data_IF_592849790924
#
_entry.id   IF_592849790924
#
_cell.length_a   1.000
_cell.length_b   1.000
_cell.length_c   1.000
_cell.angle_alpha   90.00
_cell.angle_beta   90.00
_cell.angle_gamma   90.00
#
_symmetry.space_group_name_H-M   'P 1'
#
loop_
_entity.id
_entity.type
_entity.pdbx_description
1 polymer ?
#
# COMPACT_ATOMS: atom_id res chain seq x y z
N UNK A 1 9.06 -15.33 -9.93
CA UNK A 1 8.31 -15.48 -8.61
C UNK A 1 8.01 -17.11 -8.60
N UNK A 2 8.11 -16.47 -7.05
CA UNK A 2 7.64 -18.09 -6.79
C UNK A 2 6.05 -17.78 -6.14
N UNK A 3 5.65 -18.94 -7.13
CA UNK A 3 3.96 -19.20 -7.46
C UNK A 3 3.22 -19.87 -6.09
N UNK A 4 3.91 -19.94 -4.74
CA UNK A 4 3.81 -20.22 -3.83
C UNK A 4 2.97 -18.63 -2.73
N UNK A 5 2.16 -19.32 -2.04
CA UNK A 5 1.39 -18.19 -0.90
C UNK A 5 2.35 -17.26 -0.56
N UNK A 6 3.79 -17.40 -0.22
CA UNK A 6 4.39 -16.63 0.41
C UNK A 6 4.74 -15.43 -0.48
N UNK A 7 4.82 -15.23 -2.00
CA UNK A 7 4.46 -13.95 -2.73
C UNK A 7 6.44 -13.31 -2.05
N UNK A 8 7.32 -14.17 -2.02
CA UNK A 8 8.37 -13.63 -2.14
C UNK A 8 9.19 -13.03 -3.22
N UNK A 9 10.21 -12.71 -3.60
CA UNK A 9 10.55 -11.87 -5.34
C UNK A 9 12.04 -11.60 -4.43
N UNK A 10 12.59 -11.53 -5.23
CA UNK A 10 13.89 -11.14 -5.75
C UNK A 10 14.44 -10.63 -7.44
N UNK A 11 15.45 -9.77 -7.05
CA UNK A 11 16.06 -9.49 -7.85
C UNK A 11 17.41 -9.15 -7.43
N UNK A 12 18.79 -9.37 -8.60
CA UNK A 12 20.01 -8.43 -8.48
C UNK A 12 20.05 -6.74 -8.78
N UNK A 13 20.70 -6.03 -8.14
CA UNK A 13 20.92 -4.58 -7.96
C UNK A 13 22.91 -4.80 -7.97
N UNK A 14 23.60 -5.09 -9.04
CA UNK A 14 24.90 -4.63 -8.85
C UNK A 14 25.49 -6.07 -7.83
N UNK A 15 26.28 -5.89 -6.95
CA UNK A 15 26.53 -6.62 -6.20
C UNK A 15 25.73 -7.57 -4.98
N UNK A 16 24.76 -7.11 -5.25
CA UNK A 16 23.51 -7.20 -4.25
C UNK A 16 22.36 -7.70 -4.96
N UNK A 17 21.88 -8.60 -4.06
CA UNK A 17 20.22 -9.60 -3.85
C UNK A 17 19.42 -8.42 -3.16
N UNK A 18 18.09 -7.97 -3.62
CA UNK A 18 17.18 -7.11 -3.11
C UNK A 18 16.24 -8.28 -2.98
N UNK A 19 16.02 -8.81 -2.23
CA UNK A 19 14.49 -10.27 -1.41
C UNK A 19 13.38 -8.99 -0.80
N UNK A 20 12.04 -9.06 -1.82
CA UNK A 20 11.19 -8.92 -0.72
C UNK A 20 9.48 -9.85 -0.48
N UNK A 21 9.37 -9.50 0.27
CA UNK A 21 8.15 -10.74 0.45
C UNK A 21 7.30 -10.24 1.71
N UNK A 22 6.68 -10.92 2.42
CA UNK A 22 5.72 -10.77 4.12
C UNK A 22 4.92 -9.77 3.99
N UNK A 23 4.11 -9.35 3.22
CA UNK A 23 3.60 -8.59 2.87
C UNK A 23 1.83 -8.80 3.91
N UNK A 24 1.61 -7.67 4.53
CA UNK A 24 0.44 -7.78 5.32
C UNK A 24 -0.52 -6.50 5.47
N UNK A 25 -1.33 -6.53 6.44
CA UNK A 25 -2.09 -5.37 5.99
C UNK A 25 -1.56 -4.34 7.61
N UNK A 26 -1.57 -2.76 7.08
CA UNK A 26 -0.78 -2.12 7.92
C UNK A 26 -1.83 -2.36 8.96
N UNK A 27 -1.52 -2.08 10.37
CA UNK A 27 -1.86 -2.06 11.98
C UNK A 27 -2.08 -3.60 12.16
N UNK A 28 -1.79 -4.13 11.50
CA UNK A 28 -2.08 -6.18 11.75
C UNK A 28 -0.74 -6.52 12.49
N UNK A 29 -0.58 -7.60 13.21
CA UNK A 29 0.72 -8.16 13.14
C UNK A 29 0.87 -8.70 12.21
N UNK A 30 2.19 -8.75 11.27
CA UNK A 30 2.96 -9.59 10.76
C UNK A 30 4.06 -10.60 11.17
N UNK A 31 4.87 -11.17 10.37
CA UNK A 31 5.85 -12.38 10.53
C UNK A 31 6.92 -11.22 10.86
N UNK A 32 7.13 -10.10 10.44
CA UNK A 32 8.66 -9.08 10.89
C UNK A 32 9.39 -9.84 9.46
N UNK A 33 10.73 -9.51 9.61
CA UNK A 33 11.65 -10.17 8.64
C UNK A 33 12.05 -11.40 8.35
N UNK A 34 11.41 -12.31 9.61
CA UNK A 34 12.11 -13.43 9.45
C UNK A 34 12.13 -14.77 8.49
N UNK A 35 10.81 -14.44 7.65
CA UNK A 35 10.20 -15.20 6.38
C UNK A 35 11.11 -14.93 5.18
N UNK A 36 11.55 -13.70 5.46
CA UNK A 36 12.68 -13.24 4.33
C UNK A 36 14.08 -13.24 4.26
N UNK A 37 14.52 -13.08 5.60
CA UNK A 37 15.89 -13.97 6.29
C UNK A 37 16.07 -15.24 5.80
N UNK A 38 14.86 -16.05 6.26
CA UNK A 38 15.20 -17.78 5.71
C UNK A 38 14.83 -17.50 4.63
N UNK A 39 14.39 -16.90 3.99
CA UNK A 39 14.93 -16.98 2.10
C UNK A 39 15.93 -17.09 2.25
N UNK A 40 16.32 -15.55 1.91
CA UNK A 40 17.88 -15.26 1.77
C UNK A 40 18.57 -16.27 1.59
N UNK A 41 18.94 -16.32 3.68
CA UNK A 41 19.39 -17.54 4.03
C UNK A 41 20.17 -18.89 3.76
N UNK A 42 18.90 -19.19 2.73
CA UNK A 42 18.90 -20.38 2.06
C UNK A 42 19.14 -20.72 0.68
N UNK A 43 18.95 -19.61 0.26
CA UNK A 43 19.45 -19.20 -1.49
C UNK A 43 20.96 -18.58 -1.44
N UNK A 44 21.43 -18.11 -0.38
CA UNK A 44 22.76 -16.98 -0.68
C UNK A 44 23.20 -16.82 0.97
N UNK A 45 23.62 -18.14 1.72
CA UNK A 45 24.05 -18.97 2.98
C UNK A 45 25.23 -17.49 2.96
N UNK A 46 25.90 -17.26 2.34
CA UNK A 46 27.42 -16.49 2.45
C UNK A 46 26.91 -14.70 2.53
N UNK A 47 25.87 -14.45 1.79
CA UNK A 47 25.40 -13.09 1.91
C UNK A 47 24.98 -12.59 3.37
N UNK A 48 24.98 -11.34 3.26
CA UNK A 48 25.56 -10.32 4.64
C UNK A 48 24.34 -9.22 4.16
N UNK A 49 22.85 -8.99 5.33
CA UNK A 49 22.40 -8.12 5.03
C UNK A 49 22.45 -7.04 4.99
N UNK A 50 22.72 -6.28 4.37
CA UNK A 50 23.45 -4.70 4.48
C UNK A 50 22.29 -3.65 4.52
N UNK A 51 21.14 -3.74 4.47
CA UNK A 51 19.67 -3.18 4.94
C UNK A 51 18.30 -3.99 4.85
N UNK A 52 17.43 -3.03 5.37
CA UNK A 52 16.23 -3.72 5.15
C UNK A 52 15.10 -2.55 5.69
N UNK A 53 13.71 -2.56 4.64
CA UNK A 53 13.08 -1.48 5.32
C UNK A 53 11.83 -1.98 4.62
N UNK A 54 10.62 -1.45 4.95
CA UNK A 54 9.07 -1.78 4.94
C UNK A 54 8.50 -0.52 4.02
N UNK A 55 7.66 -0.83 3.07
CA UNK A 55 7.05 0.21 1.84
C UNK A 55 5.65 -0.41 2.00
N UNK A 56 4.87 0.50 1.84
CA UNK A 56 3.41 0.07 1.90
C UNK A 56 3.18 0.25 0.07
N UNK A 57 1.56 -0.25 -0.22
CA UNK A 57 1.21 -0.40 -0.97
C UNK A 57 -0.29 -0.61 -1.08
N UNK A 58 -0.54 0.67 -1.97
CA UNK A 58 -1.39 1.21 -2.11
C UNK A 58 -3.09 -0.02 -2.44
N UNK A 59 -3.72 -0.85 -2.00
CA UNK A 59 -4.51 -2.22 -2.32
C UNK A 59 -5.70 -1.59 -3.02
N UNK A 60 -6.90 -2.28 -3.40
CA UNK A 60 -7.94 -1.48 -3.85
C UNK A 60 -8.38 -2.88 -3.45
N UNK A 61 -10.39 -2.63 -3.18
CA UNK A 61 -11.09 -3.32 -2.92
C UNK A 61 -11.34 -4.60 -3.58
N UNK A 62 -10.81 -4.40 -5.12
CA UNK A 62 -10.95 -5.50 -6.22
C UNK A 62 -10.24 -6.16 -6.60
N UNK A 63 -8.98 -5.25 -6.63
CA UNK A 63 -7.48 -6.34 -6.87
C UNK A 63 -7.57 -5.34 -8.39
N UNK A 64 -7.98 -4.58 -8.77
CA UNK A 64 -8.33 -3.88 -10.29
C UNK A 64 -7.08 -2.26 -10.23
N UNK A 65 -6.49 -2.06 -10.41
CA UNK A 65 -5.93 -0.27 -10.21
C UNK A 65 -7.46 0.39 -10.62
N UNK A 66 -7.32 1.67 -10.41
CA UNK A 66 -8.24 2.99 -10.94
C UNK A 66 -7.59 3.39 -11.59
N UNK A 67 -7.47 3.59 -13.11
CA UNK A 67 -7.28 4.54 -13.82
C UNK A 67 -8.47 5.28 -14.91
N UNK A 68 -8.34 6.52 -14.83
CA UNK A 68 -9.49 7.16 -15.35
C UNK A 68 -9.87 8.47 -14.90
N UNK A 69 -11.26 9.10 -15.76
CA UNK A 69 -11.62 10.34 -14.83
C UNK A 69 -11.90 10.48 -13.66
N UNK A 70 -11.14 11.05 -12.42
CA UNK A 70 -11.67 11.10 -11.09
C UNK A 70 -13.01 11.13 -10.55
N UNK A 71 -14.05 11.70 -11.28
CA UNK A 71 -15.45 11.95 -10.55
C UNK A 71 -16.31 12.05 -12.05
N UNK A 72 -17.34 11.91 -12.20
CA UNK A 72 -18.31 12.71 -13.01
C UNK A 72 -18.72 14.01 -13.32
N UNK A 73 -18.36 14.99 -12.11
CA UNK A 73 -18.13 15.82 -11.74
C UNK A 73 -17.02 16.61 -12.22
N UNK A 74 -15.95 16.32 -12.35
CA UNK A 74 -15.02 16.95 -12.17
C UNK A 74 -13.73 15.89 -13.43
N UNK A 75 -14.97 15.67 -14.37
CA UNK A 75 -13.57 14.97 -15.78
C UNK A 75 -12.43 15.02 -16.07
N UNK A 76 -12.10 16.01 -16.43
CA UNK A 76 -10.74 16.61 -17.22
C UNK A 76 -9.72 16.52 -15.53
N UNK A 77 -9.56 15.80 -14.04
CA UNK A 77 -8.86 15.25 -13.47
C UNK A 77 -8.99 13.43 -13.60
N UNK A 78 -7.96 13.39 -14.30
CA UNK A 78 -7.42 11.96 -14.55
C UNK A 78 -6.71 11.84 -12.97
N UNK A 79 -6.83 10.26 -12.73
CA UNK A 79 -6.52 9.47 -12.02
C UNK A 79 -5.68 8.24 -12.20
N UNK A 80 -4.76 7.44 -12.08
CA UNK A 80 -3.89 6.47 -12.14
C UNK A 80 -3.16 6.22 -10.47
N UNK A 81 -3.80 4.79 -9.90
CA UNK A 81 -3.75 4.89 -8.72
C UNK A 81 -4.21 2.43 -8.25
N UNK A 82 -3.53 2.45 -7.23
CA UNK A 82 -4.00 1.16 -6.58
C UNK A 82 -3.38 0.45 -7.49
N UNK A 83 -2.31 0.26 -7.97
CA UNK A 83 -1.33 -0.28 -8.75
C UNK A 83 -0.72 -2.00 -7.51
N UNK A 84 -1.22 -1.84 -6.51
CA UNK A 84 -1.06 -2.96 -5.54
C UNK A 84 0.45 -3.14 -5.48
N UNK A 85 1.21 -4.30 -6.08
CA UNK A 85 2.39 -4.37 -6.24
C UNK A 85 3.37 -4.18 -7.55
N UNK A 86 2.28 -3.54 -8.16
CA UNK A 86 2.65 -3.81 -9.72
C UNK A 86 2.48 -2.54 -10.62
N UNK A 87 3.07 -1.69 -10.09
CA UNK A 87 2.96 -0.08 -10.24
C UNK A 87 3.92 -0.03 -11.80
N UNK A 88 5.34 -0.64 -11.78
CA UNK A 88 6.07 -0.59 -13.83
C UNK A 88 5.14 -0.89 -14.31
N UNK A 89 4.36 -2.24 -14.07
CA UNK A 89 3.84 -2.94 -14.90
C UNK A 89 2.01 -2.41 -15.20
N UNK A 90 1.38 -1.79 -14.40
CA UNK A 90 0.16 -1.08 -14.20
C UNK A 90 0.42 0.14 -14.47
N UNK A 91 1.84 1.06 -14.62
CA UNK A 91 1.70 2.48 -15.00
C UNK A 91 1.46 2.26 -16.66
N UNK A 92 2.48 1.17 -17.07
CA UNK A 92 2.15 1.10 -18.58
C UNK A 92 0.78 1.23 -19.46
N UNK A 93 -0.24 0.04 -18.71
CA UNK A 93 -1.51 -0.06 -19.06
C UNK A 93 -2.53 1.38 -18.80
N UNK A 94 -2.01 1.93 -17.72
CA UNK A 94 -2.46 2.79 -17.35
C UNK A 94 -2.00 4.37 -18.08
N UNK A 95 -0.90 4.76 -18.70
CA UNK A 95 -0.69 5.80 -19.81
C UNK A 95 -1.30 5.36 -20.91
N UNK A 96 -1.60 4.00 -21.20
CA UNK A 96 -2.32 3.24 -22.39
C UNK A 96 -3.77 4.09 -22.34
N UNK A 97 -4.30 3.48 -21.41
CA UNK A 97 -6.01 4.21 -21.23
C UNK A 97 -6.02 5.59 -21.12
N UNK A 98 -5.09 6.42 -20.36
CA UNK A 98 -5.24 7.88 -20.15
C UNK A 98 -4.61 8.25 -21.41
N UNK A 99 -3.99 8.17 -22.25
CA UNK A 99 -3.77 8.67 -23.65
C UNK A 99 -4.79 8.93 -24.57
N UNK A 100 -5.25 6.95 -24.91
CA UNK A 100 -6.84 7.66 -25.57
C UNK A 100 -7.96 8.20 -25.60
N UNK A 101 -8.42 7.84 -23.68
CA UNK A 101 -9.03 8.61 -22.99
C UNK A 101 -8.96 10.58 -23.22
N UNK A 102 -7.52 11.34 -23.55
CA UNK A 102 -7.03 12.37 -23.53
C UNK A 102 -7.13 12.55 -24.98
N UNK A 103 -7.03 11.80 -25.91
CA UNK A 103 -7.17 12.14 -27.15
C UNK A 103 -8.73 11.91 -28.12
N UNK A 104 -9.72 11.65 -26.96
CA UNK A 104 -11.13 11.71 -27.24
C UNK A 104 -11.35 10.07 -27.56
N UNK A 105 -10.55 9.15 -27.47
CA UNK A 105 -10.80 7.86 -27.88
C UNK A 105 -10.88 6.39 -26.82
N UNK A 106 -11.69 5.52 -27.51
CA UNK A 106 -12.42 4.63 -26.71
C UNK A 106 -10.78 3.92 -26.04
N UNK A 107 -10.59 3.15 -25.00
CA UNK A 107 -9.80 1.78 -24.79
C UNK A 107 -10.68 0.95 -24.49
N UNK A 108 -10.55 -0.52 -24.75
CA UNK A 108 -11.25 -1.57 -24.33
C UNK A 108 -11.87 -1.76 -23.02
N UNK A 109 -10.58 -1.60 -21.62
CA UNK A 109 -10.19 -1.45 -20.93
C UNK A 109 -10.67 -0.43 -20.13
N UNK A 110 -11.36 0.96 -20.55
CA UNK A 110 -11.61 1.93 -19.75
C UNK A 110 -12.40 1.89 -18.33
N UNK A 111 -13.45 0.90 -18.85
CA UNK A 111 -14.53 0.64 -18.23
C UNK A 111 -14.24 -0.47 -16.79
N UNK A 112 -13.58 -0.79 -16.92
CA UNK A 112 -12.68 -2.20 -16.38
C UNK A 112 -11.95 -1.58 -15.16
N UNK A 113 -11.37 -0.48 -15.92
CA UNK A 113 -10.19 0.09 -14.73
C UNK A 113 -10.81 1.65 -14.18
N UNK A 114 -11.99 2.17 -14.56
CA UNK A 114 -13.02 3.22 -14.27
C UNK A 114 -12.73 3.60 -12.53
N UNK A 115 -12.71 4.40 -12.00
CA UNK A 115 -12.53 5.13 -10.44
C UNK A 115 -14.33 5.42 -10.23
N UNK A 116 -15.26 5.14 -11.09
CA UNK A 116 -16.49 5.35 -11.19
C UNK A 116 -17.13 3.47 -11.00
N UNK A 117 -16.54 2.63 -11.00
CA UNK A 117 -16.31 1.38 -11.32
C UNK A 117 -17.66 0.83 -9.96
N UNK A 118 -18.45 -0.04 -10.05
CA UNK A 118 -19.32 -0.27 -8.77
C UNK A 118 -18.16 -1.32 -8.14
N UNK A 119 -18.13 -1.27 -6.77
CA UNK A 119 -17.48 -1.78 -5.66
C UNK A 119 -17.74 -2.96 -5.42
N UNK A 120 -17.21 -4.50 -4.67
CA UNK A 120 -17.97 -5.38 -3.98
C UNK A 120 -18.47 -4.60 -2.56
N UNK A 121 -19.93 -4.74 -2.46
CA UNK A 121 -20.23 -3.97 -1.22
C UNK A 121 -20.34 -5.00 -0.06
N UNK A 122 -19.99 -5.85 -0.02
CA UNK A 122 -19.46 -6.66 1.25
C UNK A 122 -17.90 -6.09 2.03
N UNK A 123 -16.95 -6.32 0.60
CA UNK A 123 -15.77 -5.58 0.84
C UNK A 123 -15.65 -4.04 1.62
N UNK A 124 -16.51 -3.21 1.07
CA UNK A 124 -16.77 -2.10 1.33
C UNK A 124 -17.23 -1.52 2.44
N UNK A 125 -18.38 -2.69 2.76
CA UNK A 125 -19.05 -2.55 3.96
C UNK A 125 -18.18 -2.82 5.35
N UNK A 126 -17.16 -4.01 4.89
CA UNK A 126 -15.86 -4.65 5.55
C UNK A 126 -15.13 -3.34 6.65
N UNK A 127 -14.24 -2.66 4.82
CA UNK A 127 -13.64 -1.43 5.38
C UNK A 127 -14.19 -0.45 6.17
N UNK A 128 -15.25 -0.38 6.00
CA UNK A 128 -15.74 0.48 6.40
C UNK A 128 -16.17 0.26 7.93
N UNK A 129 -16.42 -0.80 8.45
CA UNK A 129 -16.62 -1.04 9.83
C UNK A 129 -15.40 -1.45 10.35
N UNK A 130 -14.29 -1.77 9.68
CA UNK A 130 -12.98 -1.66 10.42
C UNK A 130 -12.59 -0.51 10.75
N UNK A 131 -12.69 0.84 9.87
CA UNK A 131 -12.32 1.93 10.01
C UNK A 131 -12.70 2.34 11.08
N UNK A 132 -14.04 2.56 11.45
CA UNK A 132 -14.95 3.02 12.01
C UNK A 132 -14.59 2.12 14.18
N UNK A 133 -14.07 1.30 13.77
CA UNK A 133 -13.51 0.33 14.80
C UNK A 133 -12.52 0.86 15.36
N UNK A 134 -11.52 1.36 14.42
CA UNK A 134 -10.15 2.27 14.43
C UNK A 134 -10.37 3.61 15.16
N UNK A 135 -11.37 4.30 14.84
CA UNK A 135 -11.58 5.26 14.93
C UNK A 135 -12.41 5.47 16.58
N UNK A 136 -13.19 3.89 16.66
CA UNK A 136 -13.32 4.08 18.24
C UNK A 136 -12.82 3.67 19.47
N UNK A 137 -11.89 2.92 19.35
CA UNK A 137 -10.80 2.01 19.84
C UNK A 137 -10.44 3.43 20.70
N UNK A 138 -10.28 2.91 21.94
CA UNK A 138 -9.57 4.20 22.75
C UNK A 138 -7.75 4.09 23.49
N UNK A 139 -7.26 4.26 21.98
CA UNK A 139 -5.83 4.18 22.31
C UNK A 139 -5.68 5.82 22.05
N UNK A 140 -4.35 5.47 23.20
CA UNK A 140 -3.90 6.87 23.24
C UNK A 140 -3.53 8.06 22.23
N UNK A 141 -2.52 6.82 21.06
CA UNK A 141 -1.88 8.31 20.16
C UNK A 141 -2.79 7.96 18.88
N UNK A 142 -3.08 8.84 17.94
CA UNK A 142 -4.33 9.54 16.81
C UNK A 142 -3.54 9.98 16.07
N UNK A 143 -3.59 9.29 14.86
CA UNK A 143 -3.72 9.28 14.10
C UNK A 143 -3.70 11.14 13.31
N UNK A 144 -2.88 12.59 13.20
CA UNK A 144 -3.83 14.06 12.53
C UNK A 144 -4.13 13.86 11.23
N UNK A 145 -4.90 13.08 10.97
CA UNK A 145 -5.16 12.45 9.47
C UNK A 145 -6.54 12.91 9.95
N UNK A 146 -7.40 11.84 10.56
CA UNK A 146 -8.32 11.66 10.58
C UNK A 146 -8.73 10.81 12.26
N UNK A 147 -8.10 10.93 12.78
CA UNK A 147 -8.32 10.53 14.40
C UNK A 147 -8.13 8.86 14.59
N UNK A 148 -7.67 8.21 13.15
CA UNK A 148 -7.57 7.15 13.97
C UNK A 148 -6.86 6.57 14.80
N UNK A 149 -6.87 4.97 15.38
CA UNK A 149 -5.85 4.82 16.18
C UNK A 149 -4.85 4.22 15.78
N UNK A 150 -3.64 4.58 16.55
CA UNK A 150 -2.38 4.52 15.76
C UNK A 150 -1.93 2.72 16.32
N UNK A 151 -1.02 2.04 15.76
CA UNK A 151 -0.46 0.97 15.83
C UNK A 151 0.48 0.22 15.81
N UNK A 152 1.40 0.00 17.13
CA UNK A 152 2.69 0.17 16.88
C UNK A 152 3.45 -1.18 16.19
N UNK A 153 4.13 -1.05 15.60
CA UNK A 153 4.97 -1.85 14.74
C UNK A 153 5.82 -1.75 15.33
N UNK A 154 6.55 -3.40 15.55
CA UNK A 154 7.80 -3.57 17.05
C UNK A 154 8.47 -4.04 15.38
N UNK A 155 8.77 -4.22 14.11
CA UNK A 155 9.42 -4.52 13.27
C UNK A 155 10.42 -3.36 12.75
N UNK A 156 9.44 -2.22 12.46
CA UNK A 156 10.21 -1.00 12.08
C UNK A 156 10.03 -0.12 13.29
N UNK A 157 10.42 -0.39 14.17
CA UNK A 157 9.88 0.29 15.31
C UNK A 157 9.49 1.73 15.17
N UNK A 158 7.74 1.70 14.25
CA UNK A 158 7.02 2.60 13.80
C UNK A 158 5.55 2.88 14.18
N UNK A 159 4.77 3.98 14.82
CA UNK A 159 3.60 4.28 14.52
C UNK A 159 2.87 4.01 13.34
N UNK A 160 2.14 2.94 12.99
CA UNK A 160 1.25 3.04 11.63
C UNK A 160 -0.15 3.00 12.01
N UNK A 161 -0.73 3.94 10.81
CA UNK A 161 -2.31 3.81 10.73
C UNK A 161 -2.97 3.15 9.88
N UNK A 162 -3.43 2.22 10.65
CA UNK A 162 -4.08 0.97 9.73
C UNK A 162 -5.49 1.35 9.32
N UNK A 163 -5.74 2.91 8.90
CA UNK A 163 -7.08 3.62 7.80
C UNK A 163 -6.34 3.80 6.50
N UNK A 164 -5.23 4.49 6.47
CA UNK A 164 -4.38 5.64 5.31
C UNK A 164 -2.85 5.16 5.27
N UNK A 165 -2.35 4.01 6.37
CA UNK A 165 -1.07 4.10 6.13
C UNK A 165 -0.26 5.44 6.63
N UNK A 166 -0.81 6.45 7.10
CA UNK A 166 0.12 7.37 7.92
C UNK A 166 0.78 6.96 9.04
N UNK A 167 2.63 6.99 8.96
CA UNK A 167 3.46 6.42 9.53
C UNK A 167 4.06 7.85 10.40
N UNK A 168 4.64 6.88 11.40
CA UNK A 168 5.44 7.97 12.51
C UNK A 168 6.29 7.30 13.20
N UNK A 169 7.09 8.10 13.36
CA UNK A 169 8.79 7.33 14.15
C UNK A 169 8.12 7.06 15.82
N UNK A 170 9.01 6.71 16.46
CA UNK A 170 8.92 6.32 17.63
C UNK A 170 8.58 7.51 18.52
N UNK A 171 8.96 8.32 18.29
CA UNK A 171 9.20 10.00 18.74
C UNK A 171 7.86 10.78 18.51
N UNK A 172 7.36 9.79 16.88
CA UNK A 172 5.70 10.64 16.82
C UNK A 172 6.06 11.75 15.25
N UNK A 173 7.57 11.54 14.80
CA UNK A 173 7.89 12.27 13.82
C UNK A 173 6.63 11.88 12.38
N UNK A 174 6.47 12.67 11.64
CA UNK A 174 5.97 12.01 10.57
C UNK A 174 7.00 11.38 9.89
N UNK A 175 6.94 10.11 9.31
CA UNK A 175 7.54 9.57 8.54
C UNK A 175 6.75 9.68 6.52
N UNK A 176 5.34 9.32 6.70
CA UNK A 176 4.75 8.90 5.53
C UNK A 176 3.41 9.18 6.04
N UNK A 177 2.87 9.60 4.52
CA UNK A 177 1.24 10.29 4.62
C UNK A 177 0.02 8.97 4.34
N UNK A 178 -0.50 9.76 4.87
CA UNK A 178 -1.56 11.02 4.39
C UNK A 178 -1.67 12.38 5.40
N UNK A 179 -1.37 11.94 6.55
CA UNK A 179 -0.96 12.71 7.60
C UNK A 179 0.06 13.83 6.89
N UNK A 180 -0.53 15.25 7.43
CA UNK A 180 0.58 16.02 7.05
C UNK A 180 1.41 17.24 8.12
N UNK A 181 1.08 16.07 9.42
CA UNK A 181 1.97 16.80 10.58
C UNK A 181 2.30 16.11 11.26
N UNK A 182 3.72 15.54 12.37
CA UNK A 182 3.64 14.78 13.46
C UNK A 182 2.58 14.36 14.45
N UNK A 183 3.19 13.54 15.64
CA UNK A 183 1.76 13.89 16.12
C UNK A 183 2.32 14.33 17.02
N UNK A 184 1.53 15.38 17.95
CA UNK A 184 1.58 16.27 19.08
C UNK A 184 2.11 15.45 20.28
N UNK A 185 3.52 15.97 21.07
CA UNK A 185 3.64 15.70 22.20
C UNK A 185 2.51 16.03 23.08
N UNK A 186 2.43 14.87 24.33
CA UNK A 186 1.82 14.71 24.97
C UNK A 186 2.31 15.20 26.69
#
# INVERSE_FOLDING_TARGET
MDANDKGLTFRDHGDLVIVGGGGHRTGKPGKGWRPIREFANRWWPEAKEVAAWATQDCMTMDGLPYVGPYSAAVPHILVATGYEKWGMTGAMSAARILTEQILGREHPCADLFSPQRTLPLPKLAANGMEAALDMLTPLPRRCPHLGCALRWNSTEHTWDCPCHGSRFTASGQLLDGPAQHSLQEE
#
